data_IF_751669781017
#
_entry.id   IF_751669781017
#
_cell.length_a   1.000
_cell.length_b   1.000
_cell.length_c   1.000
_cell.angle_alpha   90.00
_cell.angle_beta   90.00
_cell.angle_gamma   90.00
#
_symmetry.space_group_name_H-M   'P 1'
#
loop_
_entity.id
_entity.type
_entity.pdbx_description
1 polymer ?
#
# COMPACT_ATOMS: atom_id res chain seq x y z
N UNK A 1 7.89 6.92 15.36
CA UNK A 1 7.39 7.66 14.41
C UNK A 1 7.89 6.14 13.57
N UNK A 2 6.30 5.25 13.09
CA UNK A 2 6.65 4.47 11.88
C UNK A 2 6.44 4.69 10.57
N UNK A 3 7.81 4.00 10.02
CA UNK A 3 7.73 3.97 8.35
C UNK A 3 7.07 3.65 7.71
N UNK A 4 6.64 4.09 6.63
CA UNK A 4 5.60 4.19 5.31
C UNK A 4 5.31 2.09 5.60
N UNK A 5 6.55 1.70 4.99
CA UNK A 5 6.68 0.15 5.21
C UNK A 5 6.20 -0.61 6.70
N UNK A 6 6.39 -0.05 7.64
CA UNK A 6 6.01 -0.60 8.95
C UNK A 6 4.32 -0.29 8.90
N UNK A 7 4.12 0.67 8.80
CA UNK A 7 2.48 0.87 8.69
C UNK A 7 1.57 0.07 7.51
N UNK A 8 2.39 -0.10 6.48
CA UNK A 8 2.07 -0.89 5.28
C UNK A 8 1.27 -2.17 6.45
N UNK A 9 3.04 -2.92 6.24
CA UNK A 9 3.08 -4.36 7.08
C UNK A 9 2.13 -4.42 8.38
N UNK A 10 1.70 -3.49 8.98
CA UNK A 10 0.83 -3.94 9.95
C UNK A 10 -0.86 -4.04 9.29
N UNK A 11 -1.28 -3.32 7.99
CA UNK A 11 -2.48 -3.24 7.67
C UNK A 11 -2.17 -4.89 6.87
N UNK A 12 -1.18 -5.16 6.44
CA UNK A 12 -1.31 -6.61 5.57
C UNK A 12 -1.41 -7.73 6.82
N UNK A 13 -0.37 -7.72 7.71
CA UNK A 13 -0.44 -8.78 8.75
C UNK A 13 -1.74 -9.07 9.76
N UNK A 14 -2.78 -7.86 9.97
CA UNK A 14 -4.00 -7.47 10.21
C UNK A 14 -4.87 -7.98 9.17
N UNK A 15 -4.89 -7.77 7.95
CA UNK A 15 -5.84 -8.34 7.17
C UNK A 15 -5.91 -9.83 6.63
N UNK A 16 -4.23 -10.02 6.03
CA UNK A 16 -4.08 -11.21 5.48
C UNK A 16 -3.59 -12.25 6.17
N UNK A 17 -3.13 -11.87 8.08
CA UNK A 17 -2.78 -12.65 8.50
C UNK A 17 -1.26 -13.18 8.50
N UNK A 18 -0.56 -12.53 7.20
CA UNK A 18 1.04 -12.73 6.66
C UNK A 18 1.83 -11.76 7.68
N UNK A 19 2.80 -12.07 7.80
CA UNK A 19 4.01 -10.82 8.05
C UNK A 19 4.66 -10.80 6.96
N UNK A 20 4.88 -10.20 5.70
CA UNK A 20 5.75 -9.50 4.75
C UNK A 20 6.85 -9.31 5.10
N UNK A 21 7.27 -8.78 6.34
CA UNK A 21 8.58 -8.25 6.59
C UNK A 21 9.07 -9.54 6.82
N UNK A 22 8.85 -10.85 7.77
CA UNK A 22 8.98 -12.24 7.28
C UNK A 22 9.36 -12.78 6.32
N UNK A 23 8.40 -12.55 5.28
CA UNK A 23 7.72 -13.60 4.35
C UNK A 23 7.83 -12.55 2.91
N UNK A 24 9.80 -12.25 2.69
CA UNK A 24 9.83 -10.94 1.33
C UNK A 24 9.48 -11.94 0.24
N UNK A 25 9.79 -13.43 -0.07
CA UNK A 25 9.36 -13.98 -1.28
C UNK A 25 8.00 -13.95 -1.73
N UNK A 26 7.06 -13.38 -0.76
CA UNK A 26 6.01 -13.45 -0.90
C UNK A 26 5.05 -12.10 -1.58
N UNK A 27 6.08 -10.56 -1.43
CA UNK A 27 5.81 -9.81 -1.67
C UNK A 27 5.55 -9.73 -3.35
N UNK A 28 5.78 -10.10 -4.38
CA UNK A 28 5.62 -10.45 -5.78
C UNK A 28 4.18 -11.20 -6.18
N UNK A 29 4.08 -11.46 -5.30
CA UNK A 29 3.17 -12.74 -5.50
C UNK A 29 1.89 -12.09 -5.77
N UNK A 30 0.57 -12.58 -6.35
CA UNK A 30 -0.28 -12.07 -6.43
C UNK A 30 -1.28 -12.21 -5.37
N UNK A 31 -2.06 -11.36 -4.96
CA UNK A 31 -2.72 -11.52 -3.10
C UNK A 31 -3.71 -12.29 -3.28
N UNK A 32 -4.35 -12.27 -4.68
CA UNK A 32 -5.89 -13.08 -5.03
C UNK A 32 -4.89 -14.77 -6.02
N UNK A 33 -4.28 -14.65 -5.72
CA UNK A 33 -3.94 -15.95 -6.46
C UNK A 33 -3.85 -17.21 -5.79
N UNK A 34 -2.88 -18.10 -6.19
CA UNK A 34 -3.59 -19.63 -5.26
C UNK A 34 -2.71 -19.65 -4.28
N UNK A 35 -1.50 -18.97 -4.41
CA UNK A 35 -0.46 -19.41 -3.49
C UNK A 35 -0.76 -18.26 -2.16
N UNK A 36 -1.38 -17.19 -2.05
CA UNK A 36 -1.64 -16.40 -0.66
C UNK A 36 -3.26 -16.64 -0.87
N UNK A 37 -3.85 -16.47 -1.84
CA UNK A 37 -5.42 -17.17 -1.52
C UNK A 37 -6.27 -15.43 -0.77
N UNK A 38 -6.04 -14.49 -0.82
CA UNK A 38 -6.28 -13.57 0.08
C UNK A 38 -7.87 -13.39 -0.55
N UNK A 39 -8.83 -13.69 0.67
CA UNK A 39 -9.91 -13.10 0.00
C UNK A 39 -10.22 -11.59 -0.76
N UNK A 40 -10.93 -11.86 -1.66
CA UNK A 40 -11.25 -10.26 -2.66
C UNK A 40 -11.54 -9.69 -1.69
N UNK A 41 -12.69 -9.91 -0.73
CA UNK A 41 -12.99 -8.87 0.55
C UNK A 41 -12.45 -8.57 1.28
N UNK A 42 -11.36 -9.40 2.07
CA UNK A 42 -9.85 -8.73 2.43
C UNK A 42 -9.28 -7.58 1.79
N UNK A 43 -8.84 -7.78 0.33
CA UNK A 43 -8.05 -6.88 0.08
C UNK A 43 -9.15 -5.75 -0.52
N UNK A 44 -10.34 -5.80 -0.63
CA UNK A 44 -10.91 -4.14 -0.21
C UNK A 44 -11.01 -3.46 1.09
N UNK A 45 -11.01 -4.46 1.91
CA UNK A 45 -10.53 -4.22 3.56
C UNK A 45 -9.27 -3.33 3.38
N UNK A 46 -7.99 -3.83 2.99
CA UNK A 46 -7.04 -2.87 2.91
C UNK A 46 -6.72 -2.01 1.69
N UNK A 47 -7.81 -1.97 1.04
CA UNK A 47 -7.59 -0.96 0.24
C UNK A 47 -8.20 0.20 1.14
N UNK A 48 -9.14 0.18 1.71
CA UNK A 48 -10.16 1.16 2.47
C UNK A 48 -8.76 1.57 4.14
N UNK A 49 -8.12 0.67 4.93
CA UNK A 49 -7.28 1.02 5.18
C UNK A 49 -6.17 1.32 5.24
N UNK A 50 -5.62 1.86 3.56
CA UNK A 50 -4.33 2.34 2.93
C UNK A 50 -4.97 3.80 3.46
N UNK A 51 -6.19 3.74 1.90
CA UNK A 51 -6.85 5.18 2.39
C UNK A 51 -6.99 6.30 3.68
N UNK A 52 -7.23 5.45 4.63
CA UNK A 52 -7.13 5.84 5.61
C UNK A 52 -6.20 6.04 6.72
N UNK A 53 -5.38 5.26 6.68
CA UNK A 53 -4.33 5.26 7.35
C UNK A 53 -2.83 6.76 6.92
N UNK A 54 -2.79 6.31 5.28
CA UNK A 54 -2.10 7.28 4.82
C UNK A 54 -3.11 8.60 4.21
N UNK A 55 -4.07 8.63 4.67
CA UNK A 55 -5.04 10.55 4.27
C UNK A 55 -4.63 10.72 2.81
N UNK A 56 -4.57 9.55 1.96
CA UNK A 56 -5.28 9.87 0.60
C UNK A 56 -6.24 9.14 -0.42
N UNK A 57 -7.09 9.48 -1.35
CA UNK A 57 -7.79 8.71 -2.00
C UNK A 57 -6.70 8.03 -3.02
N UNK A 58 -6.98 6.66 -3.41
CA UNK A 58 -6.21 6.24 -4.65
C UNK A 58 -6.64 5.75 -5.83
N UNK A 59 -6.31 6.62 -6.57
CA UNK A 59 -6.77 6.96 -7.56
C UNK A 59 -7.02 5.75 -8.53
N UNK A 60 -8.63 5.39 -9.02
CA UNK A 60 -8.77 4.36 -9.67
C UNK A 60 -8.29 3.78 -11.12
N UNK A 61 -7.11 4.82 -11.79
CA UNK A 61 -5.93 4.52 -12.61
C UNK A 61 -5.22 4.27 -12.09
N UNK A 62 -4.72 4.04 -11.12
CA UNK A 62 -3.56 3.13 -9.88
C UNK A 62 -3.71 1.59 -9.75
N UNK A 63 -5.57 1.94 -9.30
CA UNK A 63 -5.99 0.44 -9.32
C UNK A 63 -6.20 -0.86 -10.47
N UNK A 64 -6.58 0.36 -11.76
CA UNK A 64 -6.47 -0.64 -12.61
C UNK A 64 -5.14 -0.38 -13.04
N UNK A 65 -5.06 -1.36 -14.65
CA UNK A 65 -3.51 -2.05 -14.76
C UNK A 65 -2.53 -3.09 -14.36
N UNK A 66 -3.22 -3.51 -13.38
CA UNK A 66 -2.64 -4.53 -12.21
C UNK A 66 -1.78 -4.26 -11.43
N UNK A 67 -2.03 -2.68 -10.95
CA UNK A 67 -1.49 -1.81 -9.60
C UNK A 67 -1.73 -2.10 -8.39
N UNK A 68 -3.07 -2.90 -8.31
CA UNK A 68 -3.00 -3.37 -6.57
C UNK A 68 -3.45 -4.76 -6.78
N UNK A 69 -2.20 -5.52 -7.32
CA UNK A 69 -2.66 -7.00 -7.44
C UNK A 69 -1.28 -7.72 -6.32
N UNK A 70 0.02 -6.98 -6.24
CA UNK A 70 0.98 -7.80 -5.03
C UNK A 70 1.07 -6.97 -4.00
N UNK A 71 1.65 -7.01 -3.57
CA UNK A 71 2.56 -6.59 -2.41
C UNK A 71 3.03 -4.88 -2.86
N UNK A 72 4.25 -5.48 -3.33
CA UNK A 72 5.16 -3.99 -4.05
C UNK A 72 4.43 -3.04 -5.11
N UNK A 73 3.06 -4.07 -5.77
CA UNK A 73 2.65 -2.85 -6.83
C UNK A 73 2.00 -1.81 -5.52
N UNK A 74 1.47 -2.36 -4.32
CA UNK A 74 0.16 -1.49 -3.69
C UNK A 74 1.57 -0.45 -3.10
N UNK A 75 2.23 -1.24 -2.65
CA UNK A 75 3.01 -0.22 -1.52
C UNK A 75 4.12 0.77 -2.26
N UNK A 76 4.16 0.58 -3.77
CA UNK A 76 4.96 1.55 -4.58
C UNK A 76 3.65 2.92 -5.19
N UNK A 77 2.40 2.33 -4.93
CA UNK A 77 1.22 3.43 -5.22
C UNK A 77 1.31 4.49 -3.35
N UNK A 78 1.02 3.77 -2.66
CA UNK A 78 1.35 4.41 -1.16
C UNK A 78 2.61 5.25 -1.65
N UNK A 79 4.09 4.91 -1.58
CA UNK A 79 4.91 5.88 -1.66
C UNK A 79 5.34 6.97 -2.56
N UNK A 80 4.50 6.59 -4.11
CA UNK A 80 4.41 7.72 -5.15
C UNK A 80 3.47 9.10 -4.44
N UNK A 81 2.45 8.34 -3.84
CA UNK A 81 1.61 9.17 -3.32
C UNK A 81 2.29 10.23 -1.73
N UNK A 82 2.70 9.12 -0.93
CA UNK A 82 3.21 9.94 0.45
C UNK A 82 4.81 10.83 -0.24
N UNK A 83 5.63 10.37 -0.98
CA UNK A 83 6.47 11.10 -1.63
C UNK A 83 6.22 12.63 -2.37
N UNK A 84 5.02 12.30 -3.10
CA UNK A 84 4.32 13.81 -3.63
C UNK A 84 4.36 14.42 -2.76
N UNK A 85 3.48 14.31 -1.63
CA UNK A 85 3.47 15.13 -0.43
C UNK A 85 4.42 16.16 0.11
N UNK A 86 5.66 15.05 0.32
CA UNK A 86 7.07 15.24 1.20
C UNK A 86 7.80 17.06 0.03
N UNK A 87 7.43 16.71 -0.87
CA UNK A 87 8.16 17.40 -2.37
C UNK A 87 7.16 18.91 -2.47
N UNK A 88 5.67 18.33 -2.28
CA UNK A 88 5.02 19.72 -2.34
C UNK A 88 4.74 20.38 -1.09
N UNK A 89 5.23 19.80 0.68
CA UNK A 89 5.35 20.85 1.46
C UNK A 89 6.81 21.90 1.15
N UNK A 90 7.88 20.70 0.49
CA UNK A 90 9.45 21.39 0.51
C UNK A 90 9.01 22.83 -0.30
N UNK A 91 8.62 22.42 -1.72
CA UNK A 91 8.35 23.22 -2.34
C UNK A 91 7.40 25.16 -1.85
N UNK A 92 6.11 24.69 -1.04
CA UNK A 92 5.49 25.77 -0.92
C UNK A 92 6.50 26.51 0.38
N UNK A 93 6.84 25.84 1.12
CA UNK A 93 8.15 26.59 2.28
C UNK A 93 8.92 27.20 1.79
N UNK A 94 9.95 27.16 0.56
CA UNK A 94 10.75 27.87 -0.34
C UNK A 94 10.08 29.11 -0.42
N UNK A 95 8.93 29.38 -0.48
CA UNK A 95 8.18 30.56 -1.19
C UNK A 95 7.37 31.40 -0.07
N UNK A 96 7.73 31.41 1.01
CA UNK A 96 7.38 31.90 2.14
C UNK A 96 8.54 32.69 2.93
#
# INVERSE_FOLDING_TARGET
>A
MKTIIEQFDDIMAHRSGIDFSVHEELKEVPLLGEVINLPVRELLLIFFDIERVFDFKIPEEDVLNNGFTTYNNILNIIEKYMNNRKTNILRNKCFS
#
